data_IF_170657582837
#
_entry.id   IF_170657582837
#
_cell.length_a   1.000
_cell.length_b   1.000
_cell.length_c   1.000
_cell.angle_alpha   90.00
_cell.angle_beta   90.00
_cell.angle_gamma   90.00
#
_symmetry.space_group_name_H-M   'P 1'
#
loop_
_entity.id
_entity.type
_entity.pdbx_description
1 polymer ?
#
# COMPACT_ATOMS: atom_id res chain seq x y z
N UNK A 1 8.36 -12.91 -2.92
CA UNK A 1 8.34 -11.96 -4.27
C UNK A 1 6.26 -11.74 -3.65
N UNK A 2 6.27 -10.83 -4.79
CA UNK A 2 4.13 -10.09 -4.63
C UNK A 2 3.68 -10.86 -5.49
N UNK A 3 2.31 -11.65 -4.64
CA UNK A 3 1.64 -12.95 -5.32
C UNK A 3 0.06 -12.57 -5.01
N UNK A 4 -0.98 -11.89 -6.07
CA UNK A 4 -1.59 -11.80 -5.54
C UNK A 4 -2.60 -12.59 -5.27
N UNK A 5 -2.24 -13.71 -5.60
CA UNK A 5 -3.30 -15.45 -5.58
C UNK A 5 -2.83 -16.28 -5.00
N UNK A 6 -2.12 -15.70 -3.58
CA UNK A 6 -1.15 -16.43 -2.80
C UNK A 6 -2.63 -17.31 -2.23
N UNK A 7 -2.97 -18.63 -1.92
CA UNK A 7 -4.06 -19.01 -1.17
C UNK A 7 -3.83 -19.01 0.43
N UNK A 8 -3.01 -19.03 0.88
CA UNK A 8 -2.67 -18.78 2.24
C UNK A 8 -2.52 -17.10 2.59
N UNK A 9 -2.94 -16.08 1.78
CA UNK A 9 -2.41 -14.83 1.90
C UNK A 9 -3.32 -14.17 3.57
N UNK A 10 -4.17 -14.46 3.73
CA UNK A 10 -5.13 -14.09 4.90
C UNK A 10 -4.20 -14.95 6.34
N UNK A 11 -3.70 -15.61 6.17
CA UNK A 11 -2.53 -16.22 7.44
C UNK A 11 -1.33 -14.63 7.87
N UNK A 12 -1.19 -14.06 7.23
CA UNK A 12 -0.73 -13.25 7.26
C UNK A 12 -0.65 -12.38 8.91
N UNK A 13 0.37 -12.26 9.98
CA UNK A 13 0.48 -11.42 11.40
C UNK A 13 0.20 -10.00 11.43
N UNK A 14 0.22 -9.34 10.47
CA UNK A 14 0.55 -8.15 10.36
C UNK A 14 -0.61 -7.33 11.12
N UNK A 15 -1.79 -8.26 11.35
CA UNK A 15 -2.59 -7.64 12.83
C UNK A 15 -2.66 -8.05 14.16
N UNK A 16 -1.30 -8.95 14.15
CA UNK A 16 -1.30 -10.14 15.24
C UNK A 16 -2.07 -10.71 15.48
N UNK A 17 -1.93 -11.64 16.42
CA UNK A 17 -3.10 -12.75 16.90
C UNK A 17 -2.94 -13.01 18.64
N UNK A 18 -4.14 -13.95 18.99
CA UNK A 18 -4.83 -13.82 20.66
C UNK A 18 -5.34 -12.57 21.02
N UNK A 19 -5.23 -12.34 22.16
CA UNK A 19 -6.18 -11.47 22.84
C UNK A 19 -6.15 -10.29 22.65
N UNK A 20 -4.90 -9.45 22.05
CA UNK A 20 -4.39 -8.54 21.46
C UNK A 20 -4.50 -8.49 19.95
N UNK A 21 -5.24 -9.37 19.31
CA UNK A 21 -5.55 -9.29 18.01
C UNK A 21 -6.36 -8.08 17.51
N UNK A 22 -5.71 -7.21 16.44
CA UNK A 22 -5.90 -6.00 16.25
C UNK A 22 -7.32 -6.08 16.01
N UNK A 23 -8.39 -5.24 16.89
CA UNK A 23 -9.78 -4.57 16.63
C UNK A 23 -9.86 -3.90 15.58
N UNK A 24 -9.11 -2.95 14.71
CA UNK A 24 -9.49 -2.27 13.76
C UNK A 24 -9.16 -2.85 12.39
N UNK A 25 -8.75 -4.83 12.42
CA UNK A 25 -8.12 -5.07 10.97
C UNK A 25 -9.40 -5.19 10.24
N UNK A 26 -10.71 -5.17 10.87
CA UNK A 26 -11.93 -5.29 9.49
C UNK A 26 -11.80 -4.46 9.10
N UNK A 27 -11.76 -3.33 9.85
CA UNK A 27 -11.73 -1.97 9.48
C UNK A 27 -10.98 -1.79 8.04
N UNK A 28 -9.41 -1.48 8.61
CA UNK A 28 -8.46 -1.48 7.64
C UNK A 28 -8.53 -2.21 6.52
N UNK A 29 -9.13 -3.36 6.07
CA UNK A 29 -9.00 -4.17 5.07
C UNK A 29 -10.31 -3.68 3.70
N UNK A 30 -11.52 -2.63 4.68
CA UNK A 30 -12.34 -2.47 4.11
C UNK A 30 -11.93 -1.22 3.36
N UNK A 31 -11.21 -0.42 4.08
CA UNK A 31 -10.52 1.22 4.04
C UNK A 31 -9.11 1.00 3.07
N UNK A 32 -9.18 -0.06 2.88
CA UNK A 32 -8.36 0.00 1.59
C UNK A 32 -8.43 -0.93 0.71
N UNK A 33 -9.50 -1.47 0.57
CA UNK A 33 -10.43 -2.05 -0.53
C UNK A 33 -11.28 -1.22 -1.48
N UNK A 34 -11.82 -0.06 -0.40
CA UNK A 34 -12.80 1.03 -0.76
C UNK A 34 -11.72 2.08 -1.35
N UNK A 35 -10.43 2.66 -0.74
CA UNK A 35 -9.22 3.26 -1.12
C UNK A 35 -9.04 2.80 -2.38
N UNK A 36 -8.30 1.78 -2.90
CA UNK A 36 -7.71 0.97 -4.25
C UNK A 36 -9.20 1.20 -5.41
N UNK A 37 -10.46 0.44 -4.74
CA UNK A 37 -11.74 0.69 -5.73
C UNK A 37 -11.58 2.24 -6.07
N UNK A 38 -12.05 3.27 -5.15
CA UNK A 38 -11.85 4.57 -5.92
C UNK A 38 -10.79 5.12 -6.61
N UNK A 39 -9.44 4.71 -6.45
CA UNK A 39 -8.33 5.51 -6.92
C UNK A 39 -8.58 4.74 -8.20
N UNK A 40 -9.05 3.32 -8.53
CA UNK A 40 -9.00 2.50 -9.88
C UNK A 40 -10.26 3.20 -10.59
N UNK A 41 -11.23 3.90 -9.94
CA UNK A 41 -12.67 3.84 -11.08
C UNK A 41 -12.07 5.86 -11.62
N UNK A 42 -11.12 6.42 -10.83
CA UNK A 42 -11.02 7.47 -10.84
C UNK A 42 -9.81 8.19 -11.71
N UNK A 43 -8.85 7.06 -11.78
CA UNK A 43 -7.39 7.57 -12.08
C UNK A 43 -6.99 6.07 -12.59
N UNK A 44 -6.61 7.06 -13.75
CA UNK A 44 -5.77 5.66 -15.08
C UNK A 44 -4.82 6.37 -15.39
N UNK A 45 -3.63 5.07 -15.65
CA UNK A 45 -2.02 5.33 -15.42
C UNK A 45 -1.40 6.29 -14.06
N UNK A 46 -1.49 5.06 -13.43
CA UNK A 46 -0.76 5.79 -12.60
C UNK A 46 0.31 5.17 -11.83
N UNK A 47 1.38 6.09 -12.16
CA UNK A 47 3.17 5.81 -11.92
C UNK A 47 3.32 6.64 -10.75
N UNK A 48 4.09 5.68 -10.77
CA UNK A 48 5.75 6.40 -9.56
C UNK A 48 5.62 7.69 -10.54
N UNK A 49 6.16 8.70 -9.63
CA UNK A 49 7.10 10.11 -10.03
C UNK A 49 8.73 9.87 -10.15
N UNK A 50 8.84 10.22 -11.16
CA UNK A 50 10.53 9.07 -11.67
C UNK A 50 11.55 10.94 -11.03
N UNK A 51 10.69 11.63 -10.80
CA UNK A 51 11.80 12.78 -10.81
C UNK A 51 12.04 13.17 -9.63
N UNK A 52 11.27 12.48 -8.13
CA UNK A 52 10.97 12.18 -7.28
C UNK A 52 11.69 11.31 -6.65
N UNK A 53 11.39 9.98 -7.39
CA UNK A 53 11.64 8.42 -6.96
C UNK A 53 12.41 7.74 -7.50
N UNK A 54 13.20 8.71 -8.86
CA UNK A 54 14.00 7.82 -9.89
C UNK A 54 13.47 6.80 -11.03
N UNK A 55 14.43 6.03 -11.56
CA UNK A 55 13.41 5.27 -12.48
C UNK A 55 13.06 3.48 -12.30
N UNK A 56 11.92 3.59 -12.66
CA UNK A 56 11.52 1.98 -13.12
C UNK A 56 12.53 0.83 -12.22
N UNK A 57 13.29 -0.21 -11.49
CA UNK A 57 14.02 -0.99 -10.83
C UNK A 57 15.28 -0.27 -10.15
N UNK A 58 15.51 1.27 -9.62
CA UNK A 58 16.39 2.09 -9.51
C UNK A 58 15.80 3.24 -8.40
N UNK A 59 14.35 3.03 -7.63
CA UNK A 59 13.64 3.70 -7.00
C UNK A 59 14.61 3.99 -5.38
N UNK A 60 14.17 5.14 -5.06
CA UNK A 60 14.85 5.58 -3.96
C UNK A 60 13.56 6.29 -3.07
N UNK A 61 13.12 5.24 -2.10
CA UNK A 61 12.09 5.76 -1.18
C UNK A 61 12.71 5.91 0.10
N UNK A 62 11.94 6.86 1.32
CA UNK A 62 12.60 6.95 2.28
C UNK A 62 11.72 6.74 3.47
N UNK A 63 11.64 6.15 4.12
CA UNK A 63 11.10 5.11 5.12
C UNK A 63 11.25 5.94 6.46
N UNK A 64 10.24 5.98 7.18
CA UNK A 64 9.82 6.05 8.40
C UNK A 64 11.65 5.88 9.69
N UNK A 65 12.22 6.83 10.36
CA UNK A 65 13.37 6.05 10.84
C UNK A 65 12.76 5.13 12.50
N UNK A 66 11.92 4.56 12.23
CA UNK A 66 11.56 4.00 13.30
C UNK A 66 11.98 2.53 13.28
N UNK A 67 12.50 1.73 14.13
CA UNK A 67 12.44 0.07 14.06
C UNK A 67 10.84 -0.61 14.59
N UNK A 68 9.60 0.47 15.06
CA UNK A 68 8.09 -0.31 15.17
C UNK A 68 7.57 -0.18 14.24
N UNK A 69 7.60 0.92 13.13
CA UNK A 69 7.06 0.96 11.85
C UNK A 69 7.34 1.17 10.63
N UNK A 70 6.46 0.27 9.40
CA UNK A 70 7.13 0.49 8.06
C UNK A 70 5.94 1.44 7.29
N UNK A 71 6.61 2.54 7.37
CA UNK A 71 5.73 3.67 6.22
C UNK A 71 6.79 4.23 5.54
N UNK A 72 6.09 4.45 4.39
CA UNK A 72 7.26 5.45 3.54
C UNK A 72 6.42 6.81 3.97
N UNK A 73 7.46 7.80 4.34
CA UNK A 73 7.51 9.43 4.85
C UNK A 73 6.34 10.18 3.58
N UNK A 74 6.71 9.62 2.03
CA UNK A 74 5.84 10.28 0.95
C UNK A 74 5.97 9.37 0.12
N UNK A 75 4.84 9.28 -1.08
CA UNK A 75 4.95 8.95 -2.13
C UNK A 75 4.68 9.45 -3.45
N UNK A 76 5.16 10.05 -4.12
CA UNK A 76 4.41 10.91 -5.45
C UNK A 76 4.41 10.21 -6.30
N UNK A 77 2.92 10.28 -6.27
CA UNK A 77 2.60 9.28 -7.81
C UNK A 77 2.19 10.60 -8.85
N UNK A 78 1.89 10.53 -10.28
CA UNK A 78 1.17 10.69 -11.00
C UNK A 78 0.20 10.24 -12.13
N UNK A 79 -0.64 10.39 -12.13
CA UNK A 79 -2.04 9.45 -12.75
C UNK A 79 -2.79 10.63 -13.94
N UNK A 80 -3.23 9.93 -14.70
CA UNK A 80 -4.51 10.49 -15.47
C UNK A 80 -5.64 10.43 -14.53
N UNK A 81 -6.65 11.64 -14.51
CA UNK A 81 -8.09 11.72 -14.05
C UNK A 81 -8.93 10.77 -15.41
N UNK A 82 -9.55 9.92 -14.67
CA UNK A 82 -10.67 9.04 -15.46
C UNK A 82 -11.98 10.23 -15.66
N UNK A 83 -12.62 10.19 -16.54
CA UNK A 83 -13.66 11.54 -16.55
C UNK A 83 -14.49 10.56 -15.86
#
# INVERSE_FOLDING_TARGET
EFRPDRKNVREHIAFGRGIHTCAGAPLARVEGQITVRRLLDRMSDIRIDEAVHGPAGARTFAYDPTFLLRGLTQLHIEFTSAA
#
